data_IF_422087810885
#
_entry.id   IF_422087810885
#
_cell.length_a   1.000
_cell.length_b   1.000
_cell.length_c   1.000
_cell.angle_alpha   90.00
_cell.angle_beta   90.00
_cell.angle_gamma   90.00
#
_symmetry.space_group_name_H-M   'P 1'
#
loop_
_entity.id
_entity.type
_entity.pdbx_description
1 polymer ?
#
# COMPACT_ATOMS: atom_id res chain seq x y z
N UNK A 1 3.76 -1.69 3.04
CA UNK A 1 3.53 -3.27 4.14
C UNK A 1 4.26 -2.41 5.28
N UNK A 2 4.18 -3.93 6.25
CA UNK A 2 4.18 -3.49 7.77
C UNK A 2 3.32 -4.13 8.36
N UNK A 3 3.48 -3.89 9.71
CA UNK A 3 2.79 -4.53 10.86
C UNK A 3 1.49 -3.67 10.96
N UNK A 4 1.43 -2.66 10.54
CA UNK A 4 0.25 -2.04 10.49
C UNK A 4 -0.81 -2.29 9.51
N UNK A 5 -0.69 -2.66 8.38
CA UNK A 5 -1.10 -3.23 7.30
C UNK A 5 -2.63 -4.33 7.54
N UNK A 6 -3.57 -3.44 7.52
CA UNK A 6 -4.68 -4.05 7.92
C UNK A 6 -4.93 -5.59 7.11
N UNK A 7 -5.91 -6.68 7.44
CA UNK A 7 -6.22 -7.58 6.99
C UNK A 7 -7.03 -7.45 5.94
N UNK A 8 -7.99 -6.23 5.39
CA UNK A 8 -8.84 -5.94 4.28
C UNK A 8 -9.84 -5.47 5.19
N UNK A 9 -10.93 -5.08 4.06
CA UNK A 9 -12.06 -4.69 4.52
C UNK A 9 -13.51 -5.64 4.77
N UNK A 10 -13.54 -5.30 6.12
CA UNK A 10 -14.78 -6.14 6.60
C UNK A 10 -15.97 -6.90 5.57
N UNK A 11 -16.33 -7.97 4.70
CA UNK A 11 -17.21 -8.42 4.02
C UNK A 11 -17.13 -7.14 3.07
N UNK A 12 -15.95 -7.29 2.41
CA UNK A 12 -15.74 -6.67 1.00
C UNK A 12 -14.46 -6.98 0.44
N UNK A 13 -14.40 -8.45 0.11
CA UNK A 13 -13.76 -9.39 -0.20
C UNK A 13 -12.75 -8.75 -1.71
N UNK A 14 -13.75 -8.28 -2.60
CA UNK A 14 -13.52 -7.85 -4.14
C UNK A 14 -12.47 -6.60 -3.94
N UNK A 15 -12.98 -5.64 -2.86
CA UNK A 15 -12.50 -4.69 -2.70
C UNK A 15 -11.27 -4.21 -2.10
N UNK A 16 -10.95 -5.53 -1.02
CA UNK A 16 -9.73 -6.24 -0.04
C UNK A 16 -8.72 -6.49 -1.50
N UNK A 17 -8.90 -7.85 -1.97
CA UNK A 17 -7.97 -7.88 -3.05
C UNK A 17 -7.61 -6.68 -4.07
N UNK A 18 -7.87 -5.26 -4.56
CA UNK A 18 -7.55 -4.75 -5.36
C UNK A 18 -6.79 -3.26 -4.52
N UNK A 19 -7.10 -3.40 -2.98
CA UNK A 19 -6.29 -2.49 -2.32
C UNK A 19 -5.34 -2.71 -1.49
N UNK A 20 -5.42 -4.19 -1.27
CA UNK A 20 -4.59 -4.69 -0.46
C UNK A 20 -3.89 -6.09 -0.92
N UNK A 21 -2.47 -5.48 -1.65
CA UNK A 21 -1.56 -6.41 -2.47
C UNK A 21 -0.37 -7.14 -2.18
N UNK A 22 -0.35 -8.36 -2.45
CA UNK A 22 1.22 -8.74 -2.12
C UNK A 22 2.18 -7.97 -2.02
N UNK A 23 2.98 -8.06 -0.94
CA UNK A 23 4.20 -7.03 -1.33
C UNK A 23 5.51 -7.81 -1.59
N UNK A 24 5.41 -7.61 -2.99
CA UNK A 24 6.90 -8.03 -3.79
C UNK A 24 8.58 -7.63 -2.94
N UNK A 25 8.59 -6.66 -1.67
CA UNK A 25 9.93 -6.44 -1.42
C UNK A 25 10.16 -7.07 -0.04
N UNK A 26 8.75 -7.89 0.48
CA UNK A 26 8.65 -8.61 1.66
C UNK A 26 9.10 -10.15 1.70
N UNK A 27 10.14 -10.58 2.50
CA UNK A 27 10.30 -12.65 2.28
C UNK A 27 9.48 -12.76 3.05
N UNK A 28 8.87 -11.94 4.01
CA UNK A 28 7.20 -12.81 4.30
C UNK A 28 6.01 -13.10 3.25
N UNK A 29 5.81 -14.18 3.00
CA UNK A 29 5.09 -15.02 2.20
C UNK A 29 4.06 -14.60 1.92
N UNK A 30 2.77 -13.60 3.63
CA UNK A 30 1.80 -13.53 3.47
C UNK A 30 1.96 -11.81 3.74
N UNK A 31 2.98 -11.35 3.72
CA UNK A 31 2.88 -9.68 3.47
C UNK A 31 2.22 -9.39 2.67
N UNK A 32 1.27 -8.08 3.05
CA UNK A 32 1.00 -7.47 1.88
C UNK A 32 1.30 -5.87 2.37
N UNK A 33 0.86 -4.70 1.37
CA UNK A 33 0.96 -3.35 0.89
C UNK A 33 -0.37 -3.33 0.84
N UNK A 34 -0.87 -2.01 1.33
CA UNK A 34 -2.09 -0.85 0.91
C UNK A 34 -1.52 0.51 0.18
N UNK A 35 -2.67 0.24 -1.31
CA UNK A 35 -2.60 1.05 -2.62
C UNK A 35 -3.27 2.34 -1.97
N UNK A 36 -2.63 3.48 -1.63
CA UNK A 36 -3.20 4.35 -1.06
C UNK A 36 -3.64 4.74 -2.04
N UNK A 37 -3.39 5.36 -3.42
CA UNK A 37 -4.09 6.13 -4.50
C UNK A 37 -3.43 7.23 -4.34
N UNK A 38 -2.28 7.85 -3.35
CA UNK A 38 -1.55 9.08 -3.65
C UNK A 38 -0.29 8.73 -4.73
N UNK A 39 -0.49 9.75 -5.35
CA UNK A 39 0.84 10.22 -6.39
C UNK A 39 1.90 10.82 -5.10
N UNK A 40 3.04 9.82 -5.02
CA UNK A 40 4.07 10.33 -4.22
C UNK A 40 5.93 10.41 -4.82
N UNK A 41 6.65 11.44 -4.66
CA UNK A 41 7.96 11.13 -5.33
C UNK A 41 9.06 11.42 -3.94
N UNK A 42 10.41 10.74 -4.12
CA UNK A 42 11.28 10.70 -3.16
C UNK A 42 11.96 12.09 -3.44
N UNK A 43 12.37 12.82 -2.89
CA UNK A 43 13.64 14.36 -2.57
C UNK A 43 14.94 13.54 -2.13
N UNK A 44 15.96 14.30 -2.76
CA UNK A 44 17.26 13.92 -2.23
C UNK A 44 17.87 13.35 -1.15
N UNK A 45 16.92 14.65 -0.18
CA UNK A 45 16.99 14.14 1.75
C UNK A 45 16.63 12.93 1.65
N UNK A 46 15.74 12.01 0.99
CA UNK A 46 14.99 11.06 1.81
C UNK A 46 14.00 11.16 1.75
N UNK A 47 13.21 12.36 2.22
CA UNK A 47 11.83 13.15 2.10
C UNK A 47 10.88 12.51 1.59
N UNK A 48 9.95 11.72 1.41
CA UNK A 48 8.14 12.01 0.45
C UNK A 48 7.64 13.10 0.23
N UNK A 49 7.81 13.39 -1.22
CA UNK A 49 6.66 14.65 -1.17
C UNK A 49 5.46 14.01 -2.12
N UNK A 50 4.53 14.63 -1.63
CA UNK A 50 2.80 14.56 -2.28
C UNK A 50 2.83 15.71 -3.02
N UNK A 51 2.15 14.92 -4.14
CA UNK A 51 1.64 15.18 -5.69
C UNK A 51 0.34 15.62 -5.95
N UNK A 52 -0.47 14.52 -5.09
CA UNK A 52 -1.84 14.33 -5.60
C UNK A 52 -2.32 13.33 -5.56
N UNK A 53 -3.68 12.73 -6.02
CA UNK A 53 -4.30 11.78 -5.93
C UNK A 53 -4.43 11.10 -7.57
N UNK A 54 -4.65 9.95 -7.80
CA UNK A 54 -4.09 8.78 -9.01
C UNK A 54 -5.77 8.07 -8.84
N UNK A 55 -6.54 8.88 -8.48
CA UNK A 55 -7.85 7.79 -8.83
C UNK A 55 -8.86 8.83 -9.26
#
# INVERSE_FOLDING_TARGET
GGQGVAKGYLNRDDLSATQFVVDPFSASENALMYRTGDLVRWRADGNLEYLGRND
#
